data_IF_453813455030
#
_entry.id   IF_453813455030
#
_cell.length_a   1.000
_cell.length_b   1.000
_cell.length_c   1.000
_cell.angle_alpha   90.00
_cell.angle_beta   90.00
_cell.angle_gamma   90.00
#
_symmetry.space_group_name_H-M   'P 1'
#
loop_
_entity.id
_entity.type
_entity.pdbx_description
1 polymer ?
#
# COMPACT_ATOMS: atom_id res chain seq x y z
N UNK A 1 1.93 -10.18 11.08
CA UNK A 1 0.75 -9.19 11.45
C UNK A 1 -0.18 -9.18 10.09
N UNK A 2 -1.65 -9.35 10.08
CA UNK A 2 -2.46 -8.71 9.17
C UNK A 2 -3.80 -8.30 9.38
N UNK A 3 -3.70 -6.86 9.28
CA UNK A 3 -4.88 -6.84 9.25
C UNK A 3 -5.92 -6.61 8.20
N UNK A 4 -7.27 -6.63 8.65
CA UNK A 4 -8.46 -6.50 7.70
C UNK A 4 -9.46 -6.13 7.78
N UNK A 5 -10.93 -5.47 7.18
CA UNK A 5 -11.43 -5.10 7.52
C UNK A 5 -13.10 -5.77 6.67
N UNK A 6 -13.93 -6.33 7.55
CA UNK A 6 -14.86 -7.00 7.03
C UNK A 6 -14.86 -8.50 6.13
N UNK A 7 -13.56 -9.20 5.79
CA UNK A 7 -13.03 -10.42 4.71
C UNK A 7 -12.25 -10.84 6.11
N UNK A 8 -13.17 -11.55 6.98
CA UNK A 8 -12.48 -12.44 7.68
C UNK A 8 -11.63 -13.90 7.20
N UNK A 9 -12.57 -14.62 6.42
CA UNK A 9 -12.44 -15.54 5.75
C UNK A 9 -11.05 -14.79 4.57
N UNK A 10 -11.00 -14.33 3.78
CA UNK A 10 -9.78 -13.97 3.00
C UNK A 10 -8.54 -13.78 4.06
N UNK A 11 -8.68 -12.97 4.95
CA UNK A 11 -7.39 -12.82 6.11
C UNK A 11 -7.18 -14.44 6.45
N UNK A 12 -7.65 -15.53 7.13
CA UNK A 12 -7.79 -16.42 7.34
C UNK A 12 -7.00 -17.16 6.15
N UNK A 13 -7.63 -17.34 5.18
CA UNK A 13 -6.77 -17.74 4.09
C UNK A 13 -5.22 -17.30 4.12
N UNK A 14 -5.43 -16.35 3.84
CA UNK A 14 -3.82 -15.48 4.12
C UNK A 14 -2.71 -16.03 4.47
N UNK A 15 -3.52 -15.83 5.71
CA UNK A 15 -2.67 -16.75 7.22
C UNK A 15 -2.76 -18.19 6.90
N UNK A 16 -2.96 -18.69 6.40
CA UNK A 16 -2.91 -20.36 6.16
C UNK A 16 -1.80 -20.55 4.78
N UNK A 17 -1.70 -19.71 3.84
CA UNK A 17 -0.52 -19.32 2.79
C UNK A 17 0.35 -18.91 3.82
N UNK A 18 0.20 -18.25 4.54
CA UNK A 18 2.25 -17.76 5.06
C UNK A 18 2.38 -19.40 5.98
N UNK A 19 1.41 -19.81 6.71
CA UNK A 19 1.85 -21.04 7.54
C UNK A 19 2.43 -22.15 6.53
N UNK A 20 1.59 -22.34 5.71
CA UNK A 20 1.89 -23.13 4.48
C UNK A 20 4.06 -22.81 4.32
N UNK A 21 4.21 -21.28 4.14
CA UNK A 21 5.49 -20.88 3.65
C UNK A 21 6.29 -21.35 5.01
N UNK A 22 5.96 -21.08 5.96
CA UNK A 22 6.45 -22.06 7.39
C UNK A 22 6.95 -20.62 8.02
N UNK A 23 5.75 -19.24 8.25
CA UNK A 23 5.55 -18.15 8.61
C UNK A 23 4.46 -18.24 9.45
N UNK A 24 4.38 -17.26 10.70
CA UNK A 24 3.50 -17.16 11.47
C UNK A 24 3.09 -15.86 11.62
N UNK A 25 1.93 -15.63 12.14
CA UNK A 25 1.15 -14.65 12.11
C UNK A 25 -0.21 -14.48 12.87
N UNK A 26 -0.73 -13.33 13.03
CA UNK A 26 -1.88 -12.91 13.95
C UNK A 26 -2.55 -12.18 13.13
N UNK A 27 -4.16 -12.64 13.21
CA UNK A 27 -5.22 -11.28 12.44
C UNK A 27 -5.66 -10.38 13.35
N UNK A 28 -5.76 -8.88 12.93
CA UNK A 28 -6.21 -7.89 13.72
C UNK A 28 -7.39 -7.19 12.72
N UNK A 29 -8.94 -7.34 13.25
CA UNK A 29 -9.57 -6.33 12.70
C UNK A 29 -9.39 -4.85 12.98
N UNK A 30 -9.16 -3.78 11.80
CA UNK A 30 -9.49 -2.36 12.23
C UNK A 30 -9.69 -1.99 10.79
N UNK A 31 -10.49 -0.57 10.90
CA UNK A 31 -10.41 0.48 9.92
C UNK A 31 -9.34 1.31 10.08
N UNK A 32 -8.46 1.28 9.00
CA UNK A 32 -7.68 2.10 9.14
C UNK A 32 -8.07 3.42 8.83
N UNK A 33 -8.45 4.14 8.30
CA UNK A 33 -9.59 5.11 8.09
C UNK A 33 -9.86 5.66 9.73
N UNK A 34 -10.06 5.33 10.14
CA UNK A 34 -10.49 5.19 12.12
C UNK A 34 -8.80 5.10 12.80
N UNK A 35 -8.04 6.67 12.85
CA UNK A 35 -7.19 6.93 13.89
C UNK A 35 -7.27 5.88 15.55
N UNK A 36 -8.03 6.11 15.80
CA UNK A 36 -8.52 5.25 16.98
C UNK A 36 -8.04 3.96 17.35
N UNK A 37 -9.05 3.05 16.28
CA UNK A 37 -8.86 1.78 16.27
C UNK A 37 -7.53 1.05 15.76
N UNK A 38 -6.89 2.03 14.75
CA UNK A 38 -5.49 2.05 14.44
C UNK A 38 -4.38 2.46 15.67
N UNK A 39 -4.55 3.33 16.45
CA UNK A 39 -3.83 3.09 17.77
C UNK A 39 -4.01 2.04 18.78
N UNK A 40 -5.09 1.67 19.02
CA UNK A 40 -5.68 0.70 19.86
C UNK A 40 -4.92 -0.55 19.37
N UNK A 41 -5.20 -0.87 17.79
CA UNK A 41 -4.57 -2.30 17.18
C UNK A 41 -2.92 -2.47 17.37
N UNK A 42 -2.33 -1.35 17.29
CA UNK A 42 -0.89 -0.82 16.79
C UNK A 42 -0.25 -1.49 18.97
N UNK A 43 -0.96 -0.69 19.76
CA UNK A 43 -0.81 -0.79 21.39
C UNK A 43 -1.31 -2.09 21.65
N UNK A 44 -2.35 -3.12 20.95
CA UNK A 44 -1.64 -4.46 21.19
C UNK A 44 -1.13 -5.64 20.51
N UNK A 45 -0.81 -5.22 19.28
CA UNK A 45 0.33 -5.73 18.28
C UNK A 45 1.99 -5.47 19.59
N UNK A 46 1.74 -4.59 19.92
CA UNK A 46 3.33 -3.77 20.39
C UNK A 46 3.61 -4.66 21.90
N UNK A 47 2.05 -4.52 22.48
CA UNK A 47 2.39 -5.39 23.84
C UNK A 47 2.26 -6.87 23.80
N UNK A 48 2.18 -7.22 22.84
CA UNK A 48 2.00 -8.80 22.15
C UNK A 48 3.17 -8.86 21.63
N UNK A 49 4.11 -8.42 21.10
CA UNK A 49 5.14 -9.03 19.95
C UNK A 49 6.30 -7.89 20.16
N UNK A 50 6.30 -6.78 21.12
CA UNK A 50 7.19 -5.50 21.52
C UNK A 50 7.59 -4.37 20.71
N UNK A 51 7.46 -5.07 19.84
CA UNK A 51 8.22 -3.98 18.38
C UNK A 51 7.39 -4.20 17.01
N UNK A 52 7.21 -3.27 16.31
CA UNK A 52 7.07 -3.33 14.48
C UNK A 52 7.96 -2.92 14.15
N UNK A 53 8.68 -3.45 13.60
CA UNK A 53 9.88 -3.08 12.55
C UNK A 53 9.39 -3.04 11.23
N UNK A 54 8.64 -3.46 10.72
CA UNK A 54 8.14 -3.25 9.19
C UNK A 54 6.75 -2.70 9.26
N UNK A 55 6.07 -1.77 8.27
CA UNK A 55 4.85 -1.74 8.02
C UNK A 55 4.71 -1.50 6.55
N UNK A 56 3.79 -2.29 6.02
CA UNK A 56 3.34 -1.69 5.02
C UNK A 56 1.70 -2.19 4.42
N UNK A 57 2.17 -0.38 4.26
CA UNK A 57 0.18 0.15 4.18
C UNK A 57 -0.18 -0.11 2.76
N UNK A 58 -0.81 -1.43 2.82
CA UNK A 58 -1.64 -2.09 1.29
C UNK A 58 -3.17 -1.40 1.41
N UNK A 59 -3.59 -1.08 2.57
CA UNK A 59 -5.31 -0.94 2.61
C UNK A 59 -5.25 0.15 1.31
N UNK A 60 -6.64 -0.35 0.54
CA UNK A 60 -6.98 0.97 -0.56
C UNK A 60 -8.04 0.57 -1.01
N UNK A 61 -9.15 1.48 -1.55
CA UNK A 61 -10.08 1.24 -2.26
C UNK A 61 -9.97 2.18 -3.34
N UNK A 62 -11.51 1.75 -4.36
CA UNK A 62 -11.71 3.08 -5.34
C UNK A 62 -12.87 3.05 -5.16
N UNK A 63 -13.17 4.32 -6.28
CA UNK A 63 -14.72 4.79 -6.55
C UNK A 63 -14.82 5.48 -7.42
N UNK A 64 -14.61 4.83 -8.91
CA UNK A 64 -14.57 4.95 -10.40
C UNK A 64 -15.54 5.71 -10.61
N UNK A 65 -15.92 6.70 -11.24
CA UNK A 65 -16.27 7.92 -11.49
C UNK A 65 -16.08 8.61 -12.49
N UNK A 66 -16.84 9.35 -13.28
CA UNK A 66 -16.60 11.04 -13.92
C UNK A 66 -16.22 11.84 -13.18
N UNK A 67 -16.05 12.84 -12.48
CA UNK A 67 -15.96 13.86 -11.34
C UNK A 67 -17.10 14.74 -11.01
N UNK A 68 -18.08 14.90 -12.20
CA UNK A 68 -18.78 15.40 -12.48
C UNK A 68 -20.50 14.24 -11.52
N UNK A 69 -20.18 13.20 -11.46
CA UNK A 69 -20.97 11.72 -10.90
C UNK A 69 -20.02 11.48 -9.68
N UNK A 70 -18.96 11.86 -9.63
CA UNK A 70 -18.57 11.30 -8.12
C UNK A 70 -19.46 11.57 -6.89
N UNK A 71 -19.20 11.46 -5.94
CA UNK A 71 -20.43 11.21 -4.89
C UNK A 71 -19.36 12.15 -3.76
N UNK A 72 -19.87 12.85 -2.83
CA UNK A 72 -18.96 13.14 -2.01
C UNK A 72 -18.26 12.31 -0.53
N UNK A 73 -18.98 11.24 -0.35
CA UNK A 73 -19.30 10.56 0.29
C UNK A 73 -18.17 8.92 -0.44
N UNK A 74 -17.84 8.85 -1.23
CA UNK A 74 -17.27 8.49 -2.29
C UNK A 74 -15.49 8.69 -2.56
N UNK A 75 -15.95 9.86 -2.84
CA UNK A 75 -14.45 10.86 -2.26
C UNK A 75 -13.59 10.98 -0.91
N UNK A 76 -14.73 10.89 0.25
CA UNK A 76 -14.36 10.93 1.52
C UNK A 76 -13.74 9.95 1.59
N UNK A 77 -14.30 8.64 1.31
CA UNK A 77 -14.38 7.15 1.89
C UNK A 77 -12.84 6.77 0.99
N UNK A 78 -12.32 6.75 0.07
CA UNK A 78 -11.46 6.97 -0.81
C UNK A 78 -10.18 7.35 0.11
N UNK A 79 -9.98 8.98 -0.19
CA UNK A 79 -9.01 9.75 0.84
C UNK A 79 -9.05 8.99 2.04
N UNK A 80 -9.88 8.68 2.80
CA UNK A 80 -10.15 8.19 4.28
C UNK A 80 -9.13 7.03 4.22
N UNK A 81 -9.52 5.94 3.62
CA UNK A 81 -9.04 4.78 3.42
C UNK A 81 -7.67 4.77 3.24
N UNK A 82 -7.20 5.30 1.81
CA UNK A 82 -6.15 5.19 1.18
C UNK A 82 -5.08 6.13 1.91
N UNK A 83 -5.46 7.12 2.32
CA UNK A 83 -4.22 8.66 2.65
C UNK A 83 -4.36 8.70 4.13
N UNK A 84 -5.62 8.67 4.42
CA UNK A 84 -5.31 9.20 5.77
C UNK A 84 -4.95 7.55 5.97
N UNK A 85 -5.64 6.63 6.45
CA UNK A 85 -5.04 5.42 6.74
C UNK A 85 -3.61 5.28 6.66
N UNK A 86 -2.97 4.98 5.43
CA UNK A 86 -1.70 5.53 5.57
C UNK A 86 -1.21 6.31 6.79
N UNK A 87 -1.38 7.58 6.59
CA UNK A 87 -0.85 8.32 7.83
C UNK A 87 -0.99 7.79 8.90
N UNK A 88 -2.32 7.22 9.86
CA UNK A 88 -2.66 6.62 10.54
C UNK A 88 -1.65 5.42 11.23
N UNK A 89 -1.71 5.17 9.94
CA UNK A 89 -0.77 3.43 10.45
C UNK A 89 0.52 3.91 10.49
N UNK A 90 1.03 4.89 10.05
CA UNK A 90 2.62 5.04 9.85
C UNK A 90 2.87 6.19 11.11
N UNK A 91 1.85 6.92 11.62
CA UNK A 91 1.40 7.63 12.81
C UNK A 91 1.89 6.82 14.16
N UNK A 92 1.48 5.98 14.47
CA UNK A 92 0.95 4.74 15.46
C UNK A 92 2.32 4.02 15.72
N UNK A 93 2.71 3.33 14.49
CA UNK A 93 4.13 2.64 14.76
C UNK A 93 5.62 3.55 15.08
N UNK A 94 5.32 5.51 14.79
CA UNK A 94 6.66 5.75 14.31
C UNK A 94 7.07 6.44 15.52
N UNK A 95 6.81 6.23 16.35
CA UNK A 95 7.20 6.21 17.81
C UNK A 95 8.00 5.27 18.88
N UNK A 96 7.46 3.82 18.09
CA UNK A 96 8.40 2.96 18.25
C UNK A 96 9.95 2.61 17.53
N UNK A 97 9.04 2.45 16.10
CA UNK A 97 10.71 2.22 15.42
C UNK A 97 11.53 3.62 15.75
N UNK A 98 11.07 5.10 16.36
CA UNK A 98 12.10 6.46 16.31
C UNK A 98 13.36 5.68 17.56
N UNK A 99 12.30 5.50 18.44
CA UNK A 99 12.83 4.50 19.67
C UNK A 99 14.05 3.39 19.72
N UNK A 100 13.56 2.67 18.64
CA UNK A 100 14.66 1.48 18.65
C UNK A 100 15.66 2.11 16.89
N UNK A 101 15.53 2.78 16.66
CA UNK A 101 16.27 3.46 15.48
C UNK A 101 16.27 2.40 14.54
N UNK A 102 15.01 2.33 14.39
CA UNK A 102 15.35 1.00 12.99
C UNK A 102 13.42 1.21 12.66
N UNK A 103 13.11 0.93 11.70
CA UNK A 103 12.13 0.68 10.25
C UNK A 103 12.27 0.70 9.29
N UNK A 104 10.90 0.20 8.61
CA UNK A 104 11.29 -0.05 7.17
C UNK A 104 9.39 0.01 7.06
N UNK A 105 8.97 1.63 6.36
CA UNK A 105 7.56 2.24 6.01
C UNK A 105 7.73 1.98 4.39
N UNK A 106 6.81 1.34 3.93
CA UNK A 106 6.49 0.66 2.62
C UNK A 106 4.94 1.08 2.05
N UNK A 107 4.97 2.48 1.74
CA UNK A 107 3.37 2.45 1.17
C UNK A 107 2.98 2.16 -0.63
N UNK A 108 2.13 1.44 -0.87
CA UNK A 108 1.22 1.34 -1.80
C UNK A 108 0.70 2.22 -2.26
N UNK A 109 1.49 2.80 -3.36
CA UNK A 109 0.88 3.75 -4.61
C UNK A 109 0.30 3.21 -5.25
N UNK A 110 0.23 3.58 -6.78
CA UNK A 110 -0.45 3.19 -8.04
C UNK A 110 0.72 4.33 -9.39
N UNK A 111 0.41 3.40 -10.13
CA UNK A 111 0.88 4.61 -11.60
C UNK A 111 0.29 5.34 -11.69
N UNK A 112 -1.40 5.47 -11.53
CA UNK A 112 -2.66 6.55 -11.25
C UNK A 112 -2.70 7.68 -10.65
N UNK A 113 -1.52 7.55 -9.39
CA UNK A 113 -1.03 8.49 -8.53
C UNK A 113 -0.06 9.63 -9.39
N UNK A 114 0.47 8.74 -10.32
CA UNK A 114 1.65 9.48 -11.37
C UNK A 114 1.22 10.15 -12.22
N UNK A 115 0.36 9.20 -13.30
CA UNK A 115 0.01 10.00 -13.96
C UNK A 115 -1.63 10.70 -14.19
N UNK A 116 -2.48 10.04 -13.22
CA UNK A 116 -3.87 10.26 -13.38
C UNK A 116 -4.26 8.73 -14.49
N UNK A 117 -5.58 8.92 -14.44
CA UNK A 117 -6.69 8.19 -15.29
C UNK A 117 -8.18 8.88 -14.86
N UNK A 118 -8.64 8.23 -16.05
CA UNK A 118 -9.99 8.88 -16.40
C UNK A 118 -10.49 8.13 -15.55
N UNK A 119 -12.15 9.13 -14.68
CA UNK A 119 -12.76 8.20 -13.62
C UNK A 119 -11.97 8.14 -12.65
N UNK A 120 -11.05 8.24 -12.08
CA UNK A 120 -10.26 8.04 -11.26
C UNK A 120 -10.22 8.91 -9.99
N UNK A 121 -10.31 10.18 -10.24
CA UNK A 121 -10.07 11.39 -9.66
C UNK A 121 -9.47 11.63 -8.18
N UNK A 122 -10.82 10.76 -7.18
CA UNK A 122 -10.72 10.57 -6.29
C UNK A 122 -8.94 9.21 -5.94
N UNK A 123 -9.08 8.26 -6.17
CA UNK A 123 -7.93 7.28 -6.12
C UNK A 123 -6.76 7.81 -6.44
N UNK A 124 -6.66 8.35 -7.71
CA UNK A 124 -5.24 9.42 -8.28
C UNK A 124 -4.57 10.39 -7.64
N UNK A 125 -5.64 11.30 -6.88
CA UNK A 125 -5.47 12.26 -6.11
C UNK A 125 -5.14 11.44 -4.23
N UNK A 126 -5.67 10.26 -4.00
CA UNK A 126 -5.06 9.79 -2.61
C UNK A 126 -3.57 9.17 -3.15
N UNK A 127 -3.39 8.14 -4.44
CA UNK A 127 -1.76 7.84 -4.36
C UNK A 127 -1.39 8.84 -4.64
N UNK A 128 -1.35 10.02 -5.53
CA UNK A 128 -0.36 10.73 -5.02
C UNK A 128 -0.29 11.61 -3.99
N UNK A 129 -0.85 12.05 -2.95
CA UNK A 129 -0.63 11.98 -1.80
C UNK A 129 -0.06 11.30 -0.76
N UNK A 130 -0.16 9.69 -1.16
CA UNK A 130 0.93 8.98 -0.65
C UNK A 130 2.33 8.82 -1.49
N UNK A 131 2.43 9.64 -2.51
CA UNK A 131 3.76 10.06 -3.02
C UNK A 131 4.49 11.34 -2.25
N UNK A 132 3.72 12.06 -1.71
CA UNK A 132 4.38 13.33 -0.76
C UNK A 132 4.42 13.51 0.28
N UNK A 133 3.50 12.45 1.05
CA UNK A 133 3.54 11.65 2.36
C UNK A 133 4.98 10.67 2.77
N UNK A 134 5.30 10.06 1.48
CA UNK A 134 6.16 9.19 1.51
C UNK A 134 7.66 9.93 1.76
N UNK A 135 7.73 11.32 0.55
CA UNK A 135 9.08 11.43 0.35
C UNK A 135 8.91 12.84 1.60
N UNK A 136 8.58 13.16 2.17
CA UNK A 136 8.30 13.98 3.80
C UNK A 136 8.57 13.21 4.60
N UNK A 137 8.67 12.06 4.76
CA UNK A 137 8.36 11.03 5.68
C UNK A 137 10.07 10.31 5.73
N UNK A 138 10.40 10.01 4.93
CA UNK A 138 11.92 9.85 4.45
C UNK A 138 12.92 10.81 4.71
N UNK A 139 12.49 12.20 4.88
CA UNK A 139 13.22 13.37 5.29
C UNK A 139 13.12 13.43 6.68
N UNK A 140 12.21 12.94 7.19
CA UNK A 140 11.83 13.17 8.83
C UNK A 140 12.27 12.15 9.68
N UNK A 141 12.31 11.08 9.17
CA UNK A 141 12.61 9.84 9.71
C UNK A 141 14.05 9.05 9.46
N UNK A 142 14.79 9.86 8.54
CA UNK A 142 15.91 9.33 8.12
C UNK A 142 17.52 9.40 9.33
N UNK A 143 17.29 10.35 9.70
CA UNK A 143 18.21 10.49 10.39
C UNK A 143 17.69 9.15 12.21
N UNK A 144 17.11 8.71 11.85
CA UNK A 144 16.68 8.03 12.79
C UNK A 144 16.45 6.50 12.44
N UNK A 145 17.38 6.15 11.39
CA UNK A 145 17.75 5.04 10.92
C UNK A 145 16.01 3.86 10.24
N UNK A 146 15.21 4.85 9.77
CA UNK A 146 13.76 4.19 9.01
C UNK A 146 14.13 4.95 8.30
N UNK A 147 13.73 4.06 7.36
CA UNK A 147 13.66 3.88 5.42
C UNK A 147 11.99 3.86 5.50
N UNK A 148 11.66 5.22 4.17
CA UNK A 148 10.17 5.48 4.02
C UNK A 148 9.89 5.46 2.35
N UNK A 149 9.43 4.08 1.37
CA UNK A 149 9.41 4.22 0.12
C UNK A 149 8.15 3.95 -0.25
N UNK A 150 7.72 4.33 -1.31
CA UNK A 150 6.46 3.68 -1.94
C UNK A 150 6.64 2.75 -3.22
N UNK A 151 5.68 2.00 -3.31
CA UNK A 151 6.06 1.06 -4.73
C UNK A 151 4.61 1.35 -5.61
N UNK A 152 4.98 1.34 -6.56
CA UNK A 152 3.78 2.23 -7.26
C UNK A 152 3.49 0.71 -8.91
N UNK A 153 2.53 0.08 -8.41
CA UNK A 153 1.71 -0.87 -9.27
C UNK A 153 1.58 0.21 -10.23
N UNK A 154 1.35 -1.16 -11.86
CA UNK A 154 0.95 -0.57 -13.04
C UNK A 154 -0.48 -1.62 -13.37
N UNK A 155 -0.94 -2.28 -14.36
CA UNK A 155 -1.95 -2.77 -14.19
C UNK A 155 -1.52 -4.49 -13.38
N UNK A 156 -1.80 -5.00 -12.53
CA UNK A 156 -1.34 -6.11 -12.26
C UNK A 156 -2.95 -7.28 -12.21
N UNK A 157 -2.60 -8.72 -12.82
CA UNK A 157 -3.32 -9.27 -12.53
C UNK A 157 -3.64 -9.98 -11.10
N UNK A 158 -5.34 -9.56 -11.13
CA UNK A 158 -6.01 -9.94 -9.54
C UNK A 158 -7.10 -10.78 -9.78
N UNK A 159 -8.04 -10.39 -9.00
CA UNK A 159 -10.04 -10.80 -9.24
C UNK A 159 -10.49 -9.89 -10.08
N UNK A 160 -9.87 -8.49 -9.60
CA UNK A 160 -10.47 -6.88 -10.35
C UNK A 160 -10.11 -7.06 -11.75
N UNK A 161 -8.79 -7.18 -12.18
CA UNK A 161 -8.41 -7.16 -13.59
C UNK A 161 -8.63 -8.46 -14.28
N UNK A 162 -9.20 -9.35 -13.57
CA UNK A 162 -9.59 -10.41 -14.33
C UNK A 162 -11.13 -10.66 -15.14
N UNK A 163 -11.75 -9.89 -14.28
CA UNK A 163 -13.31 -9.39 -14.53
C UNK A 163 -13.38 -8.51 -15.74
N UNK A 164 -12.43 -7.58 -16.30
CA UNK A 164 -12.13 -6.66 -17.25
C UNK A 164 -12.74 -7.03 -18.37
N UNK A 165 -13.59 -6.42 -19.50
CA UNK A 165 -13.84 -6.79 -20.65
C UNK A 165 -12.47 -6.61 -21.42
N UNK A 166 -12.38 -8.09 -22.49
CA UNK A 166 -11.36 -8.19 -23.25
C UNK A 166 -10.99 -7.36 -24.06
N UNK A 167 -12.18 -6.64 -24.54
CA UNK A 167 -11.50 -5.30 -25.65
C UNK A 167 -10.75 -4.24 -24.18
N UNK A 168 -11.24 -4.13 -23.21
CA UNK A 168 -10.25 -3.30 -22.67
C UNK A 168 -9.24 -3.61 -22.07
N UNK A 169 -9.21 -4.94 -21.47
CA UNK A 169 -7.89 -5.83 -21.38
C UNK A 169 -6.77 -5.72 -22.71
N UNK A 170 -7.54 -6.23 -23.84
CA UNK A 170 -6.36 -5.57 -24.51
C UNK A 170 -5.98 -4.29 -25.10
N UNK A 171 -6.52 -3.39 -24.87
CA UNK A 171 -6.24 -1.72 -24.84
C UNK A 171 -5.33 -1.76 -24.00
N UNK A 172 -5.23 -2.04 -22.49
CA UNK A 172 -4.36 -2.02 -21.40
C UNK A 172 -2.84 -2.55 -22.01
N UNK A 173 -3.19 -3.86 -22.64
CA UNK A 173 -1.83 -4.99 -23.01
C UNK A 173 -0.73 -4.21 -24.04
N UNK A 174 -1.69 -3.48 -24.96
CA UNK A 174 -0.82 -2.77 -25.79
C UNK A 174 -0.32 -1.49 -25.33
N UNK A 175 -0.52 -0.78 -24.17
CA UNK A 175 0.06 0.61 -23.40
C UNK A 175 1.28 -0.07 -22.81
N UNK A 176 1.07 -1.35 -22.53
CA UNK A 176 2.14 -2.08 -21.45
C UNK A 176 3.48 -2.68 -22.43
N UNK A 177 4.91 -2.02 -22.24
CA UNK A 177 6.01 -2.55 -23.15
C UNK A 177 6.33 -3.82 -22.98
N UNK A 178 6.25 -4.75 -21.86
CA UNK A 178 6.31 -5.52 -21.29
C UNK A 178 4.91 -6.47 -22.36
N UNK A 179 4.25 -6.37 -22.54
CA UNK A 179 2.87 -6.45 -23.38
C UNK A 179 2.51 -7.94 -22.54
N UNK A 180 2.18 -7.54 -21.16
CA UNK A 180 1.33 -8.06 -20.17
C UNK A 180 1.39 -7.82 -18.53
N UNK A 181 0.20 -8.17 -18.22
CA UNK A 181 0.02 -7.35 -16.88
C UNK A 181 0.96 -8.49 -15.78
N UNK A 182 1.66 -7.11 -14.80
CA UNK A 182 2.02 -7.95 -13.58
C UNK A 182 1.34 -8.50 -12.59
N UNK A 183 2.03 -9.51 -12.06
CA UNK A 183 1.80 -10.67 -10.94
C UNK A 183 1.72 -9.54 -9.59
N UNK A 184 0.68 -10.39 -8.64
CA UNK A 184 1.03 -9.89 -7.20
C UNK A 184 2.10 -10.29 -6.68
N UNK A 185 2.91 -11.48 -6.94
CA UNK A 185 4.46 -11.63 -6.59
C UNK A 185 5.43 -10.73 -7.12
N UNK A 186 5.42 -10.43 -8.35
CA UNK A 186 6.55 -9.23 -9.06
C UNK A 186 6.19 -7.94 -7.83
N UNK A 187 5.38 -7.61 -7.37
CA UNK A 187 5.02 -6.38 -6.20
C UNK A 187 5.45 -6.80 -5.17
N UNK A 188 5.06 -8.11 -4.37
CA UNK A 188 5.50 -8.39 -3.41
C UNK A 188 7.20 -8.58 -3.16
N UNK A 189 8.11 -9.13 -4.38
CA UNK A 189 9.33 -9.14 -4.10
C UNK A 189 9.54 -7.36 -3.90
N UNK A 190 9.08 -6.79 -4.86
CA UNK A 190 9.96 -5.24 -4.37
C UNK A 190 9.33 -4.95 -3.43
N UNK A 191 8.13 -5.07 -2.86
CA UNK A 191 8.50 -4.87 -1.36
C UNK A 191 9.32 -5.51 -0.28
N UNK A 192 9.14 -7.01 -0.38
CA UNK A 192 10.23 -7.76 0.28
C UNK A 192 11.67 -7.16 0.21
N UNK A 193 12.00 -6.69 -1.17
CA UNK A 193 13.29 -6.14 -1.06
C UNK A 193 13.55 -4.61 -0.46
N UNK A 194 12.72 -4.04 -0.26
CA UNK A 194 12.33 -2.57 0.41
C UNK A 194 12.56 -2.91 1.85
N UNK A 195 11.92 -3.84 2.22
CA UNK A 195 11.54 -4.33 3.93
C UNK A 195 13.31 -4.97 4.24
N UNK A 196 13.81 -5.53 3.34
CA UNK A 196 15.22 -5.97 3.36
C UNK A 196 16.65 -5.41 3.53
N UNK A 197 17.39 -5.55 4.39
CA UNK A 197 18.86 -5.06 4.96
C UNK A 197 19.44 -4.16 3.29
N UNK A 198 19.39 -5.22 2.07
CA UNK A 198 19.75 -4.44 0.54
C UNK A 198 18.96 -3.21 0.29
N UNK A 199 18.39 -2.39 0.83
CA UNK A 199 17.56 -1.27 0.42
C UNK A 199 17.88 -0.30 1.70
N UNK A 200 18.77 -0.87 2.82
CA UNK A 200 18.68 0.23 4.60
C UNK A 200 19.33 1.63 3.96
N UNK A 201 20.37 1.32 2.61
CA UNK A 201 20.24 2.82 1.89
C UNK A 201 19.09 4.02 0.67
N UNK A 202 18.18 2.85 0.92
CA UNK A 202 16.80 3.55 0.03
C UNK A 202 16.01 4.36 0.69
N UNK A 203 15.70 5.31 0.26
CA UNK A 203 14.59 6.19 1.20
C UNK A 203 14.17 7.20 0.43
N UNK A 204 12.96 7.85 0.41
CA UNK A 204 11.69 8.47 -0.18
C UNK A 204 11.71 8.04 -1.45
N UNK A 205 12.26 7.10 -2.34
CA UNK A 205 11.91 6.69 -2.95
C UNK A 205 10.38 6.15 -4.17
N UNK A 206 10.21 6.27 -5.32
CA UNK A 206 9.16 5.58 -5.61
C UNK A 206 9.38 4.39 -6.32
N UNK A 207 8.85 3.53 -6.26
CA UNK A 207 9.58 1.88 -7.10
C UNK A 207 8.15 1.57 -8.00
N UNK A 208 8.76 2.35 -9.54
CA UNK A 208 7.39 1.67 -10.75
C UNK A 208 7.78 0.03 -10.91
N UNK A 209 6.33 -0.72 -10.40
CA UNK A 209 6.27 -2.01 -11.06
C UNK A 209 5.26 -2.20 -11.83
N UNK A 210 5.54 -1.24 -13.14
CA UNK A 210 4.23 -0.89 -14.04
C UNK A 210 4.79 -2.19 -15.13
N UNK A 211 5.66 -2.42 -15.53
CA UNK A 211 6.05 -3.31 -16.76
C UNK A 211 6.41 -2.58 -18.19
N UNK A 212 6.73 -0.98 -17.60
CA UNK A 212 6.66 0.41 -18.30
C UNK A 212 5.96 1.08 -19.07
N UNK A 213 4.49 0.57 -18.75
CA UNK A 213 3.60 1.35 -18.54
C UNK A 213 3.54 3.04 -18.58
N UNK A 214 5.29 3.64 -17.19
CA UNK A 214 5.05 5.11 -16.96
C UNK A 214 6.37 4.79 -16.89
N UNK A 215 7.50 5.60 -17.60
CA UNK A 215 8.68 5.49 -17.33
C UNK A 215 8.67 6.70 -17.02
N UNK A 216 9.63 6.99 -15.54
CA UNK A 216 9.86 8.66 -15.23
C UNK A 216 11.50 8.97 -15.06
#
# INVERSE_FOLDING_TARGET
>A
MINYLGNREAAEDTLKQLAAGGGSGDLYPFDVSQERQVDEAVKKIVDQHKKIDIVVNNAGVTADNLLVRLKAEDWDRVLGTNLKGTVHCTKAVCRGMIRERYGRIINMTSVVGQMGNVGQSAYAASKAGIIGFTRAMARELGSRGITVNAVAPGYIDTEMTSQLPADLKNDFLKSIPLGRFGSCQEVAETVLFLAGPGAAYITGQVISVNGGLLTA
#
